data_IF_010135122171
#
_entry.id   IF_010135122171
#
_cell.length_a   1.000
_cell.length_b   1.000
_cell.length_c   1.000
_cell.angle_alpha   90.00
_cell.angle_beta   90.00
_cell.angle_gamma   90.00
#
_symmetry.space_group_name_H-M   'P 1'
#
loop_
_entity.id
_entity.type
_entity.pdbx_description
1 polymer ?
#
# COMPACT_ATOMS: atom_id res chain seq x y z
N UNK A 1 -24.87 29.64 -33.59
CA UNK A 1 -25.13 28.18 -33.40
C UNK A 1 -24.80 27.39 -32.13
N UNK A 2 -25.44 26.55 -31.20
CA UNK A 2 -25.24 26.63 -29.49
C UNK A 2 -25.30 24.53 -30.21
N UNK A 3 -23.83 24.29 -29.53
CA UNK A 3 -23.24 22.97 -29.31
C UNK A 3 -23.47 22.53 -27.98
N UNK A 4 -24.25 22.26 -27.35
CA UNK A 4 -23.86 21.76 -26.06
C UNK A 4 -23.04 20.34 -26.10
N UNK A 5 -22.20 20.29 -25.03
CA UNK A 5 -21.85 19.44 -24.87
C UNK A 5 -22.28 18.62 -23.55
N UNK A 6 -21.83 17.11 -23.76
CA UNK A 6 -22.65 15.88 -23.25
C UNK A 6 -22.16 15.43 -22.69
N UNK A 7 -22.02 15.60 -21.13
CA UNK A 7 -21.17 15.11 -20.24
C UNK A 7 -21.89 13.33 -19.26
N UNK A 8 -21.08 12.32 -20.00
CA UNK A 8 -20.99 11.28 -19.64
C UNK A 8 -20.61 11.35 -18.03
N UNK A 9 -21.51 11.05 -16.74
CA UNK A 9 -20.96 11.17 -15.72
C UNK A 9 -20.94 9.71 -14.80
N UNK A 10 -21.19 8.30 -15.72
CA UNK A 10 -20.80 6.90 -15.27
C UNK A 10 -19.47 6.48 -15.62
N UNK A 11 -18.60 7.55 -16.51
CA UNK A 11 -17.06 7.09 -16.70
C UNK A 11 -16.27 7.99 -16.69
N UNK A 12 -16.34 9.34 -16.25
CA UNK A 12 -15.76 10.76 -16.54
C UNK A 12 -14.69 11.03 -18.03
N UNK A 13 -15.35 10.68 -18.76
CA UNK A 13 -15.48 11.27 -19.65
C UNK A 13 -15.63 11.97 -20.76
N UNK A 14 -15.30 13.16 -21.51
CA UNK A 14 -16.08 14.19 -21.96
C UNK A 14 -16.30 13.43 -23.67
N UNK A 15 -17.35 13.36 -24.14
CA UNK A 15 -18.04 12.78 -25.45
C UNK A 15 -18.35 13.97 -25.98
N UNK A 16 -16.92 14.87 -27.14
CA UNK A 16 -17.56 15.52 -28.20
C UNK A 16 -17.87 14.82 -29.32
N UNK A 17 -19.12 15.10 -30.25
CA UNK A 17 -19.53 14.50 -31.11
C UNK A 17 -18.33 15.10 -32.22
N UNK A 18 -18.16 14.11 -33.01
CA UNK A 18 -17.08 14.28 -33.70
C UNK A 18 -15.27 13.58 -33.43
N UNK A 19 -15.16 12.67 -32.80
CA UNK A 19 -13.84 12.92 -32.26
C UNK A 19 -13.64 10.78 -32.66
N UNK A 20 -13.15 10.39 -33.72
CA UNK A 20 -12.58 9.11 -33.96
C UNK A 20 -10.88 9.54 -33.90
N UNK A 21 -10.71 10.76 -33.33
CA UNK A 21 -9.11 10.98 -33.04
C UNK A 21 -8.76 11.48 -31.73
N UNK A 22 -7.63 10.82 -31.04
CA UNK A 22 -7.45 11.24 -29.83
C UNK A 22 -7.52 12.56 -29.78
N UNK A 23 -8.01 13.20 -28.58
CA UNK A 23 -7.39 14.94 -28.97
C UNK A 23 -6.06 15.27 -28.50
N UNK A 24 -5.52 14.68 -28.18
CA UNK A 24 -3.64 14.44 -27.93
C UNK A 24 -3.72 15.52 -26.49
N UNK A 25 -4.77 15.60 -26.07
CA UNK A 25 -4.27 16.60 -24.72
C UNK A 25 -3.77 15.83 -23.70
N UNK A 26 -3.08 16.87 -22.61
CA UNK A 26 -1.80 16.35 -21.82
C UNK A 26 -2.20 17.24 -20.86
N UNK A 27 -1.99 16.49 -19.07
CA UNK A 27 -1.74 17.10 -18.09
C UNK A 27 -0.25 17.28 -17.70
N UNK A 28 -0.52 18.46 -17.32
CA UNK A 28 1.27 18.58 -16.94
C UNK A 28 1.17 19.09 -14.86
N UNK A 29 2.18 18.86 -14.64
CA UNK A 29 1.98 19.50 -13.89
C UNK A 29 3.67 20.80 -13.32
N UNK A 30 3.42 21.87 -12.89
CA UNK A 30 4.18 22.87 -12.90
C UNK A 30 4.95 23.07 -11.75
N UNK A 31 6.21 22.71 -11.64
CA UNK A 31 7.19 22.61 -10.41
C UNK A 31 7.13 24.23 -10.11
N UNK A 32 7.29 24.55 -8.80
CA UNK A 32 7.65 25.85 -8.36
C UNK A 32 9.44 26.02 -7.88
N UNK A 33 9.18 27.41 -8.10
CA UNK A 33 10.57 28.43 -6.77
C UNK A 33 10.31 27.91 -5.22
N UNK A 34 11.44 27.89 -4.58
CA UNK A 34 10.94 28.30 -3.12
C UNK A 34 9.84 29.06 -2.23
N UNK A 35 8.57 29.05 -2.07
CA UNK A 35 7.93 29.95 -1.07
C UNK A 35 6.87 30.39 -2.09
N UNK A 36 5.75 29.63 -2.98
CA UNK A 36 4.85 29.99 -3.76
C UNK A 36 3.89 28.70 -3.45
N UNK A 37 2.47 28.85 -3.14
CA UNK A 37 1.72 27.73 -2.50
C UNK A 37 1.46 27.02 -3.31
N UNK A 38 0.23 26.28 -3.58
CA UNK A 38 0.04 25.16 -3.81
C UNK A 38 0.56 25.03 -5.89
N UNK A 39 1.04 23.35 -6.12
CA UNK A 39 1.25 23.19 -7.72
C UNK A 39 0.21 23.83 -8.61
N UNK A 40 0.58 24.52 -9.86
CA UNK A 40 -0.28 24.44 -10.93
C UNK A 40 -0.62 23.16 -12.04
N UNK A 41 -1.12 22.71 -11.96
CA UNK A 41 -1.64 21.68 -13.18
C UNK A 41 -1.95 22.87 -14.42
N UNK A 42 -1.93 22.14 -16.03
CA UNK A 42 -1.76 23.01 -16.84
C UNK A 42 -2.08 21.86 -18.14
N UNK A 43 -2.97 21.65 -18.87
CA UNK A 43 -3.71 21.03 -19.60
C UNK A 43 -3.19 21.79 -21.49
N UNK A 44 -2.80 20.86 -22.11
CA UNK A 44 -2.26 21.18 -23.08
C UNK A 44 -2.44 20.32 -24.26
N UNK A 45 -3.00 20.92 -25.86
CA UNK A 45 -3.20 20.39 -26.55
C UNK A 45 -1.79 19.52 -27.45
N UNK A 46 -2.18 18.71 -28.59
CA UNK A 46 -0.85 17.94 -29.18
C UNK A 46 0.14 18.98 -29.37
N UNK A 47 -0.43 20.05 -29.84
CA UNK A 47 0.97 21.00 -30.54
C UNK A 47 1.36 22.12 -28.97
N UNK A 48 1.59 21.70 -27.98
CA UNK A 48 2.23 22.02 -26.98
C UNK A 48 0.90 23.20 -26.64
N UNK A 49 0.10 23.83 -26.91
CA UNK A 49 -0.27 25.31 -26.32
C UNK A 49 -1.37 24.46 -25.12
N UNK A 50 -1.23 25.50 -24.31
CA UNK A 50 -2.40 25.94 -23.12
C UNK A 50 -4.11 26.02 -23.43
N UNK A 51 -4.68 25.16 -23.30
CA UNK A 51 -6.25 25.05 -23.39
C UNK A 51 -6.90 24.72 -22.31
N UNK A 52 -6.28 24.75 -21.04
CA UNK A 52 -7.12 24.72 -19.71
C UNK A 52 -6.12 24.48 -18.77
N UNK A 53 -6.53 24.63 -17.38
CA UNK A 53 -6.30 24.22 -15.83
C UNK A 53 -5.97 25.00 -15.00
N UNK A 54 -5.18 25.52 -14.38
CA UNK A 54 -4.94 26.94 -13.09
C UNK A 54 -4.34 28.08 -13.75
N UNK A 55 -4.14 28.01 -14.76
CA UNK A 55 -3.64 29.26 -15.82
C UNK A 55 -4.58 30.37 -15.97
N UNK A 56 -3.94 31.59 -15.94
CA UNK A 56 -4.78 33.03 -16.40
C UNK A 56 -5.58 32.45 -17.89
N UNK A 57 -6.58 33.31 -18.36
CA UNK A 57 -6.98 33.26 -19.57
C UNK A 57 -6.31 33.72 -20.85
N UNK A 58 -5.66 34.85 -20.70
CA UNK A 58 -4.70 35.70 -21.31
C UNK A 58 -3.60 34.46 -21.39
N UNK A 59 -3.20 33.40 -21.08
CA UNK A 59 -1.91 32.45 -21.32
C UNK A 59 -2.28 31.07 -21.68
N UNK A 60 -4.21 31.45 -22.58
CA UNK A 60 -5.04 30.32 -23.14
C UNK A 60 -4.20 30.21 -24.27
N UNK A 61 -3.75 29.35 -25.30
CA UNK A 61 -3.47 29.53 -26.53
C UNK A 61 -2.00 30.17 -26.89
N UNK A 62 -1.42 30.20 -25.54
CA UNK A 62 0.17 30.14 -26.03
C UNK A 62 0.75 28.96 -25.77
N UNK A 63 1.82 28.67 -26.46
CA UNK A 63 2.71 27.15 -26.61
C UNK A 63 3.43 27.91 -25.34
N UNK A 64 3.84 26.65 -24.38
CA UNK A 64 4.44 26.66 -23.14
C UNK A 64 6.25 27.16 -23.08
N UNK A 65 6.69 27.06 -24.30
CA UNK A 65 8.14 27.25 -24.64
C UNK A 65 8.37 28.98 -24.47
N UNK A 66 6.94 29.69 -24.84
CA UNK A 66 7.42 31.38 -24.40
C UNK A 66 6.78 31.40 -23.29
N UNK A 67 7.19 30.92 -21.73
CA UNK A 67 6.98 30.67 -20.94
C UNK A 67 8.03 30.89 -19.66
N UNK A 68 9.14 30.66 -20.07
CA UNK A 68 10.36 30.91 -19.94
C UNK A 68 11.82 30.27 -20.30
N UNK A 69 12.78 30.91 -21.05
CA UNK A 69 13.97 29.93 -21.11
C UNK A 69 14.96 30.25 -20.07
N UNK A 70 14.22 29.24 -19.00
CA UNK A 70 15.22 29.07 -17.51
C UNK A 70 14.30 27.64 -16.90
N UNK A 71 14.49 27.04 -17.09
CA UNK A 71 14.35 25.26 -16.66
C UNK A 71 14.88 24.47 -17.69
N UNK A 72 16.34 23.89 -17.69
CA UNK A 72 16.84 22.72 -17.93
C UNK A 72 15.44 21.60 -18.36
N UNK A 73 14.97 21.04 -18.99
CA UNK A 73 14.45 19.97 -18.67
C UNK A 73 15.41 19.04 -17.91
N UNK A 74 15.05 18.60 -17.21
CA UNK A 74 15.30 16.78 -16.43
C UNK A 74 15.21 15.91 -18.18
N UNK A 75 16.66 15.53 -18.34
CA UNK A 75 16.23 14.71 -19.61
C UNK A 75 15.40 13.65 -19.55
N UNK A 76 14.87 12.96 -20.53
CA UNK A 76 13.39 11.92 -20.48
C UNK A 76 14.35 10.75 -19.93
N UNK A 77 16.03 10.47 -19.42
CA UNK A 77 16.53 9.25 -18.86
C UNK A 77 15.81 9.24 -17.62
N UNK A 78 14.92 8.25 -17.33
CA UNK A 78 14.59 6.98 -16.33
C UNK A 78 13.30 7.60 -15.03
N UNK A 79 11.93 8.03 -15.64
CA UNK A 79 10.54 7.52 -15.29
C UNK A 79 10.76 6.03 -15.94
N UNK A 80 11.39 4.91 -16.07
CA UNK A 80 11.26 4.17 -16.26
C UNK A 80 10.31 3.13 -15.10
N UNK A 81 9.36 3.27 -15.10
CA UNK A 81 8.67 2.84 -14.10
C UNK A 81 8.91 1.14 -14.11
N UNK A 82 10.24 0.90 -12.68
CA UNK A 82 10.49 -0.27 -13.20
C UNK A 82 9.55 -1.35 -12.36
N UNK A 83 8.59 -1.70 -13.63
CA UNK A 83 7.91 -2.68 -12.84
C UNK A 83 8.59 -3.35 -12.05
N UNK A 84 7.69 -3.47 -11.16
CA UNK A 84 7.76 -4.05 -9.67
C UNK A 84 7.89 -5.66 -9.51
N UNK A 85 9.15 -6.44 -9.70
CA UNK A 85 9.40 -7.84 -9.93
C UNK A 85 8.53 -8.37 -8.74
N UNK A 86 7.84 -9.23 -9.29
CA UNK A 86 7.13 -10.12 -8.12
C UNK A 86 7.75 -11.88 -8.37
N UNK A 87 8.32 -12.04 -7.05
CA UNK A 87 8.92 -13.64 -7.29
C UNK A 87 8.35 -14.04 -5.44
N UNK A 88 7.95 -15.65 -6.03
CA UNK A 88 7.56 -16.64 -5.10
C UNK A 88 9.36 -16.63 -4.04
N UNK A 89 8.73 -18.14 -3.43
CA UNK A 89 9.91 -18.34 -2.72
C UNK A 89 11.02 -19.15 -3.93
N UNK A 90 11.92 -18.93 -3.61
CA UNK A 90 13.30 -19.62 -4.07
C UNK A 90 13.63 -20.71 -3.19
N UNK A 91 13.57 -22.09 -4.46
CA UNK A 91 14.26 -23.20 -4.25
C UNK A 91 15.79 -23.39 -4.89
N UNK A 92 16.50 -24.33 -4.50
CA UNK A 92 17.46 -25.40 -5.01
C UNK A 92 18.91 -24.17 -4.28
N UNK A 93 19.18 -23.28 -3.76
CA UNK A 93 20.09 -22.55 -3.06
C UNK A 93 20.82 -23.39 -1.96
N UNK A 94 21.62 -23.80 -2.01
CA UNK A 94 23.20 -24.96 -1.51
C UNK A 94 23.67 -24.58 -0.38
N UNK A 95 24.18 -23.35 -0.47
CA UNK A 95 24.76 -22.86 0.56
C UNK A 95 25.06 -21.02 0.25
N UNK A 96 25.17 -20.77 2.06
CA UNK A 96 25.53 -18.85 2.24
C UNK A 96 25.99 -18.43 0.89
N UNK A 97 26.99 -18.66 0.02
CA UNK A 97 27.71 -17.65 -1.23
C UNK A 97 26.50 -17.53 -2.19
N UNK A 98 25.47 -18.90 -2.84
CA UNK A 98 24.68 -18.69 -3.73
C UNK A 98 23.33 -17.50 -3.37
N UNK A 99 22.98 -17.75 -1.88
CA UNK A 99 22.06 -16.93 -1.44
C UNK A 99 22.39 -15.17 -1.37
N UNK A 100 23.64 -15.18 -0.80
CA UNK A 100 24.17 -13.56 -0.29
C UNK A 100 24.20 -13.20 -2.40
N UNK A 101 24.44 -14.07 -3.49
CA UNK A 101 24.44 -13.91 -4.97
C UNK A 101 23.42 -13.39 -4.74
N UNK A 102 22.22 -14.27 -4.95
CA UNK A 102 20.58 -14.27 -5.05
C UNK A 102 20.31 -12.88 -4.90
N UNK A 103 20.37 -12.20 -3.31
CA UNK A 103 19.99 -10.84 -3.22
C UNK A 103 21.04 -9.86 -3.17
N UNK A 104 21.81 -10.13 -3.82
CA UNK A 104 23.08 -9.06 -4.66
C UNK A 104 22.57 -9.23 -6.10
N UNK A 105 21.89 -9.91 -6.80
CA UNK A 105 21.11 -9.92 -8.12
C UNK A 105 19.59 -9.40 -7.85
N UNK A 106 18.72 -9.79 -7.14
CA UNK A 106 17.33 -9.45 -7.32
C UNK A 106 17.66 -8.23 -6.74
N UNK A 107 18.32 -7.44 -5.56
CA UNK A 107 18.12 -6.09 -4.92
C UNK A 107 18.90 -5.16 -5.70
N UNK A 108 19.96 -5.62 -6.58
CA UNK A 108 20.80 -4.86 -7.20
C UNK A 108 22.12 -3.89 -5.78
N UNK A 109 22.24 -4.42 -4.83
CA UNK A 109 23.11 -4.18 -3.86
C UNK A 109 24.54 -4.49 -3.66
N UNK A 110 25.41 -4.23 -3.19
CA UNK A 110 27.03 -4.26 -2.93
C UNK A 110 26.84 -5.58 -2.71
N UNK A 111 27.30 -6.91 -2.57
CA UNK A 111 28.36 -7.85 -1.67
C UNK A 111 27.79 -7.62 -0.43
N UNK A 112 29.03 -6.78 0.24
CA UNK A 112 28.72 -6.24 1.14
C UNK A 112 27.11 -6.54 2.42
N UNK A 113 26.77 -4.81 1.12
CA UNK A 113 25.16 -5.06 1.74
C UNK A 113 23.98 -6.19 1.51
N UNK A 114 24.62 -6.85 0.87
CA UNK A 114 23.84 -8.43 0.60
C UNK A 114 24.36 -9.14 1.82
N UNK A 115 25.38 -9.40 1.87
CA UNK A 115 26.18 -10.07 3.53
C UNK A 115 25.23 -9.71 4.49
N UNK A 116 25.23 -8.81 4.31
CA UNK A 116 24.25 -7.89 6.18
C UNK A 116 22.92 -8.05 5.90
N UNK A 117 22.39 -8.37 4.65
CA UNK A 117 20.46 -8.48 5.04
C UNK A 117 20.58 -10.02 4.69
N UNK A 118 21.49 -10.72 4.64
CA UNK A 118 21.82 -12.25 4.52
C UNK A 118 21.47 -12.31 6.22
N UNK A 119 22.95 -12.10 6.77
CA UNK A 119 22.85 -12.06 8.47
C UNK A 119 21.64 -11.47 9.17
N UNK A 120 21.22 -10.69 8.82
CA UNK A 120 19.86 -9.60 9.81
C UNK A 120 18.78 -10.78 9.24
N UNK A 121 18.71 -11.14 8.02
CA UNK A 121 17.45 -12.09 8.31
C UNK A 121 17.45 -13.46 8.53
N UNK A 122 18.90 -13.83 8.82
CA UNK A 122 18.85 -15.31 9.79
C UNK A 122 18.96 -15.17 10.93
N UNK A 123 19.64 -13.83 11.86
CA UNK A 123 19.25 -13.34 12.88
C UNK A 123 18.04 -13.32 13.46
N UNK A 124 17.29 -12.48 12.02
CA UNK A 124 15.66 -12.22 12.51
C UNK A 124 14.50 -12.96 12.52
N UNK A 125 15.26 -14.18 11.64
CA UNK A 125 14.57 -15.82 11.96
C UNK A 125 14.80 -16.30 12.88
N UNK A 126 16.25 -16.69 13.50
CA UNK A 126 16.86 -17.08 14.86
C UNK A 126 16.60 -16.66 15.97
N UNK A 127 15.52 -16.16 16.22
CA UNK A 127 14.60 -14.92 17.77
C UNK A 127 15.11 -13.85 17.91
N UNK A 128 16.12 -13.07 17.40
CA UNK A 128 16.28 -11.63 17.31
C UNK A 128 15.07 -10.78 16.72
N UNK A 129 14.27 -11.28 16.29
CA UNK A 129 12.56 -10.27 15.84
C UNK A 129 12.33 -9.68 16.78
N UNK A 130 12.97 -10.04 18.41
CA UNK A 130 11.89 -9.36 19.77
C UNK A 130 12.61 -8.01 19.80
N UNK A 131 13.65 -8.12 19.38
CA UNK A 131 14.93 -6.49 19.46
C UNK A 131 14.82 -5.94 18.44
N UNK A 132 14.65 -6.23 16.83
CA UNK A 132 14.38 -5.82 16.05
C UNK A 132 12.94 -5.13 15.59
N UNK A 133 11.54 -6.15 16.27
CA UNK A 133 10.20 -5.50 16.43
C UNK A 133 10.18 -4.21 17.53
N UNK A 134 10.90 -4.52 18.21
CA UNK A 134 10.94 -3.48 19.41
C UNK A 134 11.51 -1.95 19.22
N UNK A 135 12.36 -2.20 18.05
CA UNK A 135 13.13 -1.41 17.65
C UNK A 135 14.93 -0.82 18.97
N UNK A 136 14.94 -1.92 19.26
CA UNK A 136 16.12 -1.80 20.27
C UNK A 136 17.21 -2.28 18.83
N UNK A 137 17.03 -2.84 18.31
CA UNK A 137 17.92 -3.58 17.17
C UNK A 137 17.84 -2.26 15.77
N UNK A 138 17.99 -1.18 15.82
CA UNK A 138 17.66 0.29 14.90
C UNK A 138 18.17 -0.06 13.31
N UNK A 139 19.76 -0.73 13.26
CA UNK A 139 20.26 -1.02 12.14
C UNK A 139 19.91 -2.34 11.58
N UNK A 140 19.54 -3.59 12.34
CA UNK A 140 18.37 -4.55 12.02
C UNK A 140 17.19 -3.97 11.58
N UNK A 141 16.51 -2.92 11.68
CA UNK A 141 15.28 -2.46 11.30
C UNK A 141 15.59 -2.06 9.89
N UNK A 142 16.28 -1.17 9.65
CA UNK A 142 16.78 -0.08 8.84
C UNK A 142 17.23 -1.25 7.55
N UNK A 143 18.29 -2.12 7.84
CA UNK A 143 18.44 -3.17 7.07
C UNK A 143 17.39 -3.82 6.43
N UNK A 144 16.56 -4.42 7.30
CA UNK A 144 15.39 -5.22 6.64
C UNK A 144 14.00 -4.32 5.64
N UNK A 145 14.15 -3.10 6.82
CA UNK A 145 12.98 -2.45 5.57
C UNK A 145 13.52 -1.99 4.17
N UNK A 146 15.28 -1.72 4.29
CA UNK A 146 15.52 -1.54 2.78
C UNK A 146 15.74 -2.82 1.88
N UNK A 147 15.81 -3.82 2.49
CA UNK A 147 16.04 -5.59 2.00
C UNK A 147 14.50 -5.57 1.21
N UNK A 148 13.15 -5.56 2.30
CA UNK A 148 11.88 -5.84 1.86
C UNK A 148 11.76 -4.89 0.88
N UNK A 149 11.95 -3.39 0.72
CA UNK A 149 12.12 -2.37 -0.36
C UNK A 149 12.46 -3.03 -1.30
N UNK A 150 13.54 -2.81 -1.36
CA UNK A 150 14.74 -3.83 -2.96
C UNK A 150 13.98 -4.89 -3.31
N UNK A 151 13.52 -6.14 -2.58
CA UNK A 151 13.31 -7.40 -3.04
C UNK A 151 12.22 -7.67 -3.78
N UNK A 152 12.39 -8.68 -4.74
CA UNK A 152 11.44 -8.71 -5.48
C UNK A 152 9.63 -8.76 -4.81
N UNK A 153 8.69 -8.39 -4.75
CA UNK A 153 7.36 -8.49 -3.78
C UNK A 153 6.85 -9.89 -4.12
N UNK A 154 6.21 -10.03 -3.57
CA UNK A 154 5.19 -11.37 -2.76
C UNK A 154 4.25 -11.10 -4.03
N UNK A 155 3.56 -12.48 -4.91
CA UNK A 155 2.53 -12.06 -6.19
C UNK A 155 1.54 -11.75 -4.73
N UNK A 156 0.86 -10.10 -5.85
CA UNK A 156 -0.24 -10.24 -5.33
C UNK A 156 -1.83 -10.99 -5.35
N UNK A 157 -1.47 -11.80 -6.39
CA UNK A 157 -2.29 -12.67 -6.36
C UNK A 157 -2.66 -14.13 -5.49
N UNK A 158 -1.25 -13.74 -4.75
CA UNK A 158 -1.54 -15.21 -3.75
C UNK A 158 -1.72 -14.45 -2.34
N UNK A 159 -1.98 -14.93 -1.31
CA UNK A 159 -2.34 -14.59 0.13
C UNK A 159 -1.12 -15.15 0.73
N UNK A 160 -0.95 -14.53 1.76
CA UNK A 160 -0.19 -14.91 2.98
C UNK A 160 -0.79 -15.05 4.08
N UNK A 161 0.01 -15.59 5.21
CA UNK A 161 -1.08 -16.35 6.61
C UNK A 161 -0.39 -15.92 7.94
N UNK A 162 -1.08 -15.28 9.05
CA UNK A 162 0.03 -15.48 10.29
C UNK A 162 -1.00 -15.88 11.16
N UNK A 163 -0.43 -16.95 11.75
CA UNK A 163 -1.00 -17.43 13.23
C UNK A 163 -0.63 -16.93 14.47
N UNK A 164 -1.98 -16.93 14.80
CA UNK A 164 -1.76 -16.29 16.99
C UNK A 164 -2.48 -16.82 17.46
N UNK A 165 -1.89 -17.37 18.87
CA UNK A 165 -2.77 -17.63 20.04
C UNK A 165 -2.85 -16.39 20.82
N UNK A 166 -3.97 -16.06 21.02
CA UNK A 166 -4.16 -14.47 21.60
C UNK A 166 -4.90 -14.09 22.75
N UNK A 167 -5.25 -13.46 23.66
CA UNK A 167 -6.13 -13.14 24.63
C UNK A 167 -7.05 -12.23 24.38
N UNK A 168 -8.44 -12.61 24.77
CA UNK A 168 -9.69 -11.81 24.77
C UNK A 168 -9.45 -10.55 24.35
N UNK A 169 -9.08 -9.38 25.73
CA UNK A 169 -8.52 -8.28 24.81
C UNK A 169 -8.11 -7.98 23.19
N UNK A 170 -7.05 -8.77 22.94
CA UNK A 170 -7.01 -8.15 21.67
C UNK A 170 -7.49 -8.76 20.54
N UNK A 171 -8.51 -10.34 20.68
CA UNK A 171 -9.76 -10.55 20.37
C UNK A 171 -10.61 -9.26 20.67
N UNK A 172 -11.17 -8.85 21.25
CA UNK A 172 -11.86 -7.54 21.40
C UNK A 172 -11.59 -6.37 20.58
N UNK A 173 -10.26 -6.05 20.29
CA UNK A 173 -9.45 -4.90 19.38
C UNK A 173 -9.84 -5.17 18.07
N UNK A 174 -10.12 -6.34 17.61
CA UNK A 174 -10.41 -6.84 15.76
C UNK A 174 -11.50 -6.48 15.79
N UNK A 175 -11.99 -5.34 15.17
CA UNK A 175 -13.45 -4.70 14.20
C UNK A 175 -13.02 -4.92 13.16
N UNK A 176 -14.53 -4.89 11.90
CA UNK A 176 -14.13 -4.45 10.57
C UNK A 176 -13.58 -3.59 10.22
N UNK A 177 -13.00 -2.78 9.00
CA UNK A 177 -12.66 -1.86 8.87
C UNK A 177 -11.53 -1.33 9.47
N UNK A 178 -11.19 -1.68 10.65
CA UNK A 178 -10.32 -1.15 11.86
C UNK A 178 -8.87 -1.43 10.93
N UNK A 179 -7.66 -0.94 11.62
CA UNK A 179 -6.25 -1.31 11.15
C UNK A 179 -5.76 -2.05 12.25
N UNK A 180 -4.80 -3.19 12.03
CA UNK A 180 -4.19 -3.81 12.63
C UNK A 180 -2.69 -3.29 12.57
N UNK A 181 -2.42 -3.28 14.07
CA UNK A 181 -0.55 -2.92 14.21
C UNK A 181 0.00 -4.07 14.35
N UNK A 182 0.75 -4.83 13.21
CA UNK A 182 1.86 -5.56 13.96
C UNK A 182 3.05 -5.22 14.95
N UNK A 183 2.81 -3.80 14.66
CA UNK A 183 4.23 -3.50 15.93
C UNK A 183 5.75 -3.53 15.13
N UNK A 184 5.56 -3.20 13.62
CA UNK A 184 7.34 -2.88 12.82
C UNK A 184 6.82 -4.43 11.94
N UNK A 185 7.87 -4.56 11.28
CA UNK A 185 8.44 -6.03 10.67
C UNK A 185 7.55 -7.35 11.08
N UNK A 186 6.91 -7.99 10.14
CA UNK A 186 6.05 -9.17 10.89
C UNK A 186 6.45 -10.32 9.81
N UNK A 187 6.78 -11.46 10.43
CA UNK A 187 6.62 -12.61 9.27
C UNK A 187 5.17 -13.38 9.18
N UNK A 188 5.29 -14.11 8.35
CA UNK A 188 4.21 -14.64 7.60
C UNK A 188 4.55 -15.85 7.15
N UNK A 189 3.38 -16.69 6.44
CA UNK A 189 3.83 -17.98 5.78
C UNK A 189 3.10 -18.02 4.82
N UNK A 190 3.36 -18.37 3.45
CA UNK A 190 2.50 -18.53 2.22
C UNK A 190 1.56 -20.09 2.44
N UNK A 191 1.42 -20.43 3.57
CA UNK A 191 0.55 -21.54 3.70
C UNK A 191 0.21 -21.74 4.88
N UNK A 192 -0.87 -21.92 4.65
CA UNK A 192 -2.54 -21.59 6.07
C UNK A 192 -2.01 -22.53 6.85
N UNK A 193 -1.60 -23.98 6.44
CA UNK A 193 -1.61 -24.59 7.35
C UNK A 193 -0.32 -24.50 8.42
N UNK A 194 0.76 -24.41 8.10
CA UNK A 194 1.65 -23.35 8.70
C UNK A 194 1.47 -22.55 9.86
N UNK A 195 0.77 -21.69 9.47
CA UNK A 195 -0.14 -20.58 10.34
C UNK A 195 -1.01 -20.95 10.99
N UNK A 196 -1.91 -21.77 10.82
CA UNK A 196 -2.76 -22.88 11.75
C UNK A 196 -2.05 -23.61 13.08
N UNK A 197 -0.94 -24.00 12.43
CA UNK A 197 -0.21 -24.25 13.68
C UNK A 197 0.40 -23.35 15.11
N UNK A 198 0.25 -21.80 14.60
CA UNK A 198 0.64 -21.36 15.78
C UNK A 198 -0.72 -20.99 16.30
N UNK A 199 -2.13 -21.41 16.31
CA UNK A 199 -2.86 -20.93 16.85
C UNK A 199 -3.39 -22.19 18.07
N UNK A 200 -2.51 -22.65 18.20
CA UNK A 200 -2.59 -23.72 19.08
C UNK A 200 -1.97 -23.62 20.33
N UNK A 201 -2.87 -23.70 21.17
CA UNK A 201 -1.94 -23.71 22.44
C UNK A 201 -0.94 -24.86 22.91
N UNK A 202 -0.02 -24.78 23.19
CA UNK A 202 1.10 -25.71 23.59
C UNK A 202 2.42 -25.51 22.63
N UNK A 203 2.82 -24.95 21.50
CA UNK A 203 3.46 -24.71 20.59
C UNK A 203 4.28 -23.12 21.15
N UNK A 204 4.71 -23.52 22.11
CA UNK A 204 6.23 -22.41 22.91
C UNK A 204 7.29 -22.70 22.70
N UNK A 205 7.64 -21.89 21.66
CA UNK A 205 9.45 -21.57 21.91
C UNK A 205 9.39 -21.54 23.46
N UNK A 206 9.79 -21.87 23.77
CA UNK A 206 11.05 -22.00 25.49
C UNK A 206 9.82 -22.80 26.22
N UNK A 207 9.64 -23.87 26.03
CA UNK A 207 8.99 -25.00 26.88
C UNK A 207 8.23 -24.23 27.88
N UNK A 208 7.73 -23.15 28.29
CA UNK A 208 6.57 -23.10 28.75
C UNK A 208 4.97 -23.17 27.99
N UNK A 209 3.92 -23.64 28.92
CA UNK A 209 2.62 -23.96 28.44
C UNK A 209 1.98 -22.50 28.01
N UNK A 210 1.79 -22.30 27.28
CA UNK A 210 0.46 -21.31 26.95
C UNK A 210 -0.34 -21.41 27.16
N UNK A 211 -1.24 -20.25 28.13
CA UNK A 211 -2.89 -20.70 28.42
C UNK A 211 -3.18 -20.36 27.24
N UNK A 212 -4.04 -21.60 27.01
CA UNK A 212 -5.48 -21.89 25.80
C UNK A 212 -6.11 -20.39 25.75
N UNK A 213 -5.62 -19.57 24.65
CA UNK A 213 -6.51 -18.30 24.14
C UNK A 213 -7.00 -18.70 23.09
N UNK A 214 -7.50 -17.46 22.13
CA UNK A 214 -8.44 -17.66 21.21
C UNK A 214 -7.34 -17.72 20.10
N UNK A 215 -7.76 -18.54 19.15
CA UNK A 215 -6.95 -19.21 17.74
C UNK A 215 -7.27 -17.93 16.77
N UNK A 216 -6.41 -17.36 15.94
CA UNK A 216 -6.74 -16.59 15.15
C UNK A 216 -5.68 -17.10 13.66
N UNK A 217 -6.20 -16.89 12.33
CA UNK A 217 -5.63 -16.97 11.32
C UNK A 217 -5.61 -15.81 10.48
N UNK A 218 -4.94 -14.54 10.61
CA UNK A 218 -4.67 -13.66 9.20
C UNK A 218 -4.69 -14.03 7.85
N UNK A 219 -5.02 -13.26 7.02
CA UNK A 219 -4.98 -13.90 6.01
C UNK A 219 -4.93 -12.49 5.17
N UNK A 220 -3.71 -12.33 4.30
CA UNK A 220 -3.54 -10.38 3.37
C UNK A 220 -3.01 -11.27 2.35
N UNK A 221 -3.80 -10.31 1.62
CA UNK A 221 -2.88 -9.76 -0.15
C UNK A 221 -1.91 -8.41 0.31
N UNK A 222 -0.80 -8.32 -0.23
CA UNK A 222 0.26 -7.71 0.71
C UNK A 222 0.76 -7.19 -0.89
N UNK A 223 1.06 -6.03 -0.56
CA UNK A 223 2.14 -5.24 -2.24
C UNK A 223 3.44 -5.45 -1.49
N UNK A 224 3.76 -5.05 -0.14
CA UNK A 224 5.44 -4.54 0.54
C UNK A 224 5.32 -5.96 1.57
N UNK A 225 5.38 -7.28 0.60
CA UNK A 225 5.98 -8.30 0.96
C UNK A 225 6.98 -9.07 0.51
N UNK A 226 7.93 -9.86 1.12
CA UNK A 226 8.98 -10.74 0.28
C UNK A 226 9.28 -11.73 0.87
N UNK A 227 9.78 -12.78 0.33
CA UNK A 227 9.71 -14.27 0.29
C UNK A 227 11.48 -14.25 0.79
N UNK A 228 11.43 -15.26 2.02
CA UNK A 228 13.01 -15.06 2.97
C UNK A 228 12.93 -16.52 2.92
N UNK A 229 12.10 -17.64 2.80
CA UNK A 229 12.59 -18.83 2.61
C UNK A 229 13.75 -19.69 2.74
N UNK A 230 14.01 -19.06 1.90
CA UNK A 230 15.93 -19.65 1.49
C UNK A 230 17.17 -18.98 1.93
N UNK A 231 16.37 -17.68 2.73
CA UNK A 231 17.64 -17.53 3.62
C UNK A 231 17.06 -17.42 4.90
N UNK A 232 15.84 -17.87 5.67
CA UNK A 232 15.33 -18.50 6.96
C UNK A 232 16.06 -19.27 7.42
N UNK A 233 16.08 -19.10 9.14
CA UNK A 233 16.51 -20.89 9.25
C UNK A 233 15.59 -21.39 9.65
N UNK A 234 14.60 -21.31 9.21
CA UNK A 234 13.14 -21.77 9.55
C UNK A 234 12.64 -22.44 8.05
N UNK A 235 13.36 -22.60 7.35
CA UNK A 235 12.83 -22.82 6.13
C UNK A 235 11.97 -23.33 5.44
N UNK A 236 11.26 -24.76 6.53
CA UNK A 236 9.67 -24.92 6.01
C UNK A 236 8.71 -24.91 6.39
N UNK A 237 8.86 -23.55 6.58
CA UNK A 237 7.69 -22.62 7.27
C UNK A 237 7.10 -21.47 6.23
N UNK A 238 8.06 -21.72 5.32
CA UNK A 238 7.75 -20.92 3.84
C UNK A 238 7.31 -19.34 4.22
N UNK A 239 8.31 -18.74 4.73
CA UNK A 239 8.22 -17.42 5.49
C UNK A 239 8.05 -16.47 4.02
N UNK A 240 7.16 -15.33 4.51
CA UNK A 240 7.12 -14.34 3.66
C UNK A 240 7.28 -12.87 5.06
N UNK A 241 8.38 -12.15 4.67
CA UNK A 241 8.65 -11.18 5.95
C UNK A 241 7.53 -9.77 4.80
N UNK A 242 6.86 -9.39 5.65
CA UNK A 242 5.74 -7.87 5.75
C UNK A 242 6.28 -6.45 5.85
N UNK A 243 6.67 -5.89 5.72
CA UNK A 243 7.82 -4.21 5.96
C UNK A 243 6.56 -3.97 7.43
N UNK A 244 7.06 -3.71 8.18
CA UNK A 244 6.18 -2.71 9.42
C UNK A 244 5.93 -0.92 9.03
N UNK A 245 6.00 -0.94 7.83
CA UNK A 245 5.10 0.37 6.55
C UNK A 245 3.89 -0.04 6.65
N UNK A 246 3.56 -1.44 6.55
CA UNK A 246 1.96 -1.77 6.02
C UNK A 246 1.40 -1.65 6.70
N UNK A 247 0.03 -0.25 6.13
CA UNK A 247 -0.74 -1.02 6.57
C UNK A 247 -2.33 -2.16 6.41
N UNK A 248 -2.44 -2.84 7.38
CA UNK A 248 -2.90 -4.04 7.74
C UNK A 248 -4.47 -3.65 7.73
N UNK A 249 -5.81 -3.79 7.36
CA UNK A 249 -7.35 -3.26 7.60
C UNK A 249 -8.03 -4.59 8.01
N UNK A 250 -8.59 -5.11 8.50
CA UNK A 250 -9.45 -5.83 8.24
C UNK A 250 -10.96 -5.76 7.40
N UNK A 251 -10.93 -6.56 7.14
CA UNK A 251 -12.18 -6.55 5.85
C UNK A 251 -12.95 -7.94 6.19
N UNK A 252 -12.67 -8.77 6.72
CA UNK A 252 -14.03 -10.04 7.32
C UNK A 252 -13.30 -10.21 8.46
N UNK A 253 -14.33 -11.64 9.23
CA UNK A 253 -14.32 -11.75 10.58
C UNK A 253 -14.88 -12.78 10.45
N UNK A 254 -14.34 -14.48 10.04
CA UNK A 254 -15.49 -15.77 10.06
C UNK A 254 -14.58 -16.70 11.07
N UNK A 255 -15.56 -17.92 11.99
CA UNK A 255 -15.27 -18.37 12.83
C UNK A 255 -15.29 -19.63 11.89
N UNK A 256 -14.55 -20.74 12.08
CA UNK A 256 -14.65 -22.17 11.68
C UNK A 256 -13.55 -23.01 12.43
N UNK A 257 -14.37 -24.16 12.38
CA UNK A 257 -14.03 -25.49 12.98
C UNK A 257 -13.02 -26.07 12.68
N UNK A 258 -11.67 -26.29 13.08
CA UNK A 258 -11.05 -26.92 12.25
C UNK A 258 -9.93 -28.45 13.26
N UNK A 259 -10.12 -29.03 12.91
CA UNK A 259 -9.51 -30.30 13.98
C UNK A 259 -10.11 -30.33 15.20
N UNK A 260 -10.96 -30.19 15.48
CA UNK A 260 -12.23 -29.92 16.27
C UNK A 260 -11.99 -28.91 17.63
N UNK A 261 -10.79 -28.00 17.11
CA UNK A 261 -11.08 -26.22 17.66
C UNK A 261 -11.64 -25.45 16.73
N UNK A 262 -12.16 -24.10 17.70
CA UNK A 262 -12.22 -23.01 16.97
C UNK A 262 -11.82 -22.00 16.84
N UNK A 263 -11.09 -21.67 15.62
CA UNK A 263 -10.25 -20.70 14.92
C UNK A 263 -10.97 -19.54 14.20
N UNK A 264 -10.63 -18.47 14.41
CA UNK A 264 -11.56 -17.12 13.52
C UNK A 264 -9.88 -16.72 12.66
N UNK A 265 -10.62 -16.91 11.29
CA UNK A 265 -10.30 -16.58 9.93
C UNK A 265 -10.78 -15.30 9.60
N UNK A 266 -9.33 -14.57 9.69
CA UNK A 266 -9.66 -12.45 9.94
C UNK A 266 -8.95 -12.65 8.35
N UNK A 267 -9.81 -12.07 7.34
CA UNK A 267 -9.39 -11.31 6.45
C UNK A 267 -8.75 -9.98 6.18
N UNK A 268 -7.91 -9.92 5.69
CA UNK A 268 -7.30 -8.36 5.34
C UNK A 268 -6.79 -7.62 4.25
N UNK A 269 -6.34 -6.46 4.25
CA UNK A 269 -5.84 -6.36 2.97
C UNK A 269 -5.07 -4.67 3.34
N UNK A 270 -4.30 -5.00 2.44
CA UNK A 270 -3.13 -3.72 2.34
C UNK A 270 -4.00 -2.38 2.00
N UNK A 271 -3.78 -1.15 3.13
CA UNK A 271 -4.56 0.23 2.58
C UNK A 271 -4.45 1.20 3.44
N UNK A 272 -4.79 2.00 3.01
CA UNK A 272 -5.06 3.33 3.80
C UNK A 272 -6.30 3.23 4.73
N UNK A 273 -6.50 3.09 5.82
CA UNK A 273 -7.29 3.09 6.70
C UNK A 273 -8.32 3.92 5.57
N UNK A 274 -9.35 2.79 5.26
CA UNK A 274 -10.61 3.45 5.01
C UNK A 274 -11.50 4.41 5.89
N UNK A 275 -11.08 5.60 6.44
CA UNK A 275 -12.16 6.29 7.46
C UNK A 275 -13.38 6.01 6.58
N UNK A 276 -14.53 5.66 7.14
CA UNK A 276 -15.64 5.34 6.74
C UNK A 276 -16.19 6.67 6.01
N UNK A 277 -15.96 6.61 4.58
CA UNK A 277 -16.67 7.39 3.45
C UNK A 277 -17.76 7.83 3.99
N UNK A 278 -18.61 7.94 5.34
CA UNK A 278 -19.61 8.97 5.55
C UNK A 278 -18.67 10.33 5.66
N UNK A 279 -18.68 10.67 4.20
CA UNK A 279 -18.58 12.31 3.67
C UNK A 279 -19.03 13.31 5.40
N UNK A 280 -18.30 13.26 6.36
CA UNK A 280 -18.48 14.28 7.19
C UNK A 280 -17.81 15.75 6.75
N UNK A 281 -18.35 16.09 5.53
CA UNK A 281 -18.36 17.35 5.30
C UNK A 281 -19.90 18.51 6.49
N UNK A 282 -18.66 19.01 6.96
CA UNK A 282 -19.42 20.04 7.97
C UNK A 282 -20.15 21.40 7.16
N UNK A 283 -21.35 21.38 7.29
CA UNK A 283 -21.98 22.87 6.47
C UNK A 283 -22.30 23.64 7.79
N UNK A 284 -21.97 24.65 7.86
CA UNK A 284 -22.47 25.82 8.57
C UNK A 284 -23.71 25.97 7.62
N UNK A 285 -24.62 25.87 8.09
CA UNK A 285 -25.87 26.55 7.46
C UNK A 285 -26.75 28.20 8.93
N UNK A 286 -26.61 28.99 8.45
CA UNK A 286 -27.16 29.89 9.16
C UNK A 286 -26.49 29.96 10.64
N UNK A 287 -25.52 29.96 11.08
CA UNK A 287 -24.75 29.74 12.19
C UNK A 287 -25.01 28.76 13.43
N UNK A 288 -25.85 27.36 12.88
CA UNK A 288 -26.35 26.32 13.57
C UNK A 288 -25.52 25.40 13.35
N UNK A 289 -24.77 24.51 14.44
CA UNK A 289 -24.48 23.32 13.96
C UNK A 289 -25.56 21.76 14.08
N UNK A 290 -26.30 21.89 13.13
CA UNK A 290 -26.79 20.73 13.43
C UNK A 290 -26.31 19.23 13.16
N UNK A 291 -25.95 18.08 13.61
CA UNK A 291 -25.66 16.76 13.51
C UNK A 291 -27.03 15.99 11.98
N UNK A 292 -26.91 16.02 11.16
CA UNK A 292 -28.32 15.63 10.64
C UNK A 292 -27.04 14.59 9.48
N UNK A 293 -27.46 13.65 9.32
CA UNK A 293 -26.83 12.37 8.33
C UNK A 293 -27.88 12.86 7.12
N UNK A 294 -27.02 13.23 5.83
CA UNK A 294 -28.21 13.83 4.66
C UNK A 294 -27.97 12.58 3.70
N UNK A 295 -28.67 12.06 2.60
CA UNK A 295 -28.76 11.23 2.02
C UNK A 295 -27.69 12.34 1.12
N UNK A 296 -27.58 11.02 0.15
CA UNK A 296 -26.98 11.75 -1.50
C UNK A 296 -27.58 12.14 -2.44
N UNK A 297 -28.56 12.26 -2.37
CA UNK A 297 -29.92 12.69 -2.98
C UNK A 297 -30.14 14.27 -2.78
N UNK A 298 -30.68 14.42 -1.21
CA UNK A 298 -30.47 15.54 -0.55
C UNK A 298 -29.07 16.67 -0.46
N UNK A 299 -27.75 16.06 -0.56
CA UNK A 299 -26.84 16.66 -0.71
C UNK A 299 -26.57 17.50 -2.43
N UNK A 300 -27.09 16.99 -3.43
CA UNK A 300 -26.98 17.53 -4.64
C UNK A 300 -27.94 18.52 -4.68
N UNK A 301 -29.38 18.16 -4.41
CA UNK A 301 -30.12 19.54 -4.21
C UNK A 301 -29.55 20.55 -3.74
N UNK A 302 -28.97 20.79 -2.33
CA UNK A 302 -28.39 21.73 -1.59
C UNK A 302 -27.15 22.23 -2.89
N UNK A 303 -26.47 21.71 -3.13
CA UNK A 303 -25.16 22.04 -4.08
C UNK A 303 -25.54 22.98 -5.46
N UNK A 304 -27.02 22.05 -6.18
CA UNK A 304 -28.05 22.55 -7.26
C UNK A 304 -28.54 24.02 -6.67
N UNK A 305 -28.70 24.45 -5.56
CA UNK A 305 -29.15 25.59 -5.16
C UNK A 305 -28.19 26.82 -5.17
N UNK A 306 -27.13 26.31 -4.85
CA UNK A 306 -25.93 27.39 -4.18
C UNK A 306 -25.18 28.02 -6.01
N UNK A 307 -25.56 27.40 -6.68
CA UNK A 307 -25.01 28.06 -8.06
C UNK A 307 -26.12 29.04 -8.60
N UNK A 308 -26.50 30.37 -8.18
CA UNK A 308 -27.26 31.52 -8.62
C UNK A 308 -26.31 31.94 -10.05
N UNK A 309 -26.47 32.43 -11.30
CA UNK A 309 -25.67 32.79 -12.02
C UNK A 309 -26.03 34.27 -11.97
N UNK A 310 -24.67 34.77 -11.69
CA UNK A 310 -24.58 36.31 -11.42
C UNK A 310 -23.07 36.34 -12.23
#
# INVERSE_FOLDING_TARGET
MLLSDIYDVKNGRIITKDADEPTGARWITLGKKDGEGPARRVLLDKDGKIIGGDVPKEEQGKKIESLGEENKQPSEESKIEKKQVSRGHVGGLKNEEQVIEDIQKSTNVSKELATKSYETVQFYSDGGYTDIRTGKDKQGVKILEDFIERSPKWPIDKSIYRGMNVDESFFQSLKLGKSIDMKGISSWSSEQKVAQEYTIAGWAVGGKERKKGIGIVFQLKADNATAISHISEVQHEQEVLLSGKSKILISSINKREVNGEKIWFIECREGKAVGKSVDNSYLTIDGKNENKILSLKEKWDLDSKIISIG
#
